data_IF_334732836429
#
_entry.id   IF_334732836429
#
_cell.length_a   1.000
_cell.length_b   1.000
_cell.length_c   1.000
_cell.angle_alpha   90.00
_cell.angle_beta   90.00
_cell.angle_gamma   90.00
#
_symmetry.space_group_name_H-M   'P 1'
#
loop_
_entity.id
_entity.type
_entity.pdbx_description
1 polymer ?
#
# COMPACT_ATOMS: atom_id res chain seq x y z
N UNK A 1 65.70 -8.59 1.15
CA UNK A 1 64.66 -7.79 0.98
C UNK A 1 64.23 -7.72 -0.69
N UNK A 2 63.66 -8.66 -1.60
CA UNK A 2 63.00 -8.16 -2.52
C UNK A 2 61.57 -9.33 -2.62
N UNK A 3 60.36 -8.73 -2.93
CA UNK A 3 59.46 -9.58 -3.94
C UNK A 3 59.01 -10.80 -3.68
N UNK A 4 57.82 -10.35 -2.93
CA UNK A 4 56.41 -11.30 -3.31
C UNK A 4 55.53 -10.43 -3.37
N UNK A 5 55.04 -10.28 -4.48
CA UNK A 5 53.76 -9.65 -5.29
C UNK A 5 53.03 -11.02 -5.01
N UNK A 6 51.84 -11.24 -4.28
CA UNK A 6 51.01 -11.85 -4.63
C UNK A 6 49.41 -11.12 -4.08
N UNK A 7 49.10 -10.77 -5.78
CA UNK A 7 47.71 -10.45 -5.40
C UNK A 7 46.48 -11.40 -5.09
N UNK A 8 46.40 -10.94 -3.94
CA UNK A 8 44.58 -11.42 -2.90
C UNK A 8 43.30 -11.31 -4.10
N UNK A 9 43.49 -11.92 -4.56
CA UNK A 9 41.70 -11.76 -5.86
C UNK A 9 40.65 -11.93 -4.32
N UNK A 10 40.34 -10.91 -4.06
CA UNK A 10 38.87 -10.48 -3.31
C UNK A 10 38.31 -9.31 -3.18
N UNK A 11 37.50 -9.24 -4.44
CA UNK A 11 36.23 -8.03 -4.78
C UNK A 11 35.63 -8.69 -5.58
N UNK A 12 35.18 -9.82 -4.59
CA UNK A 12 33.40 -10.39 -5.55
C UNK A 12 32.65 -9.77 -4.70
N UNK A 13 31.58 -8.77 -5.01
CA UNK A 13 30.42 -8.21 -4.53
C UNK A 13 29.64 -7.64 -5.13
N UNK A 14 29.35 -8.13 -6.83
CA UNK A 14 28.55 -7.05 -7.26
C UNK A 14 27.04 -7.64 -6.58
N UNK A 15 26.99 -6.57 -6.06
CA UNK A 15 25.73 -6.36 -5.15
C UNK A 15 24.27 -6.39 -6.71
N UNK A 16 23.82 -7.42 -7.22
CA UNK A 16 22.57 -7.16 -8.17
C UNK A 16 21.50 -7.46 -6.77
N UNK A 17 20.99 -5.24 -6.45
CA UNK A 17 20.17 -5.18 -6.01
C UNK A 17 19.04 -5.62 -6.61
N UNK A 18 18.38 -6.94 -6.55
CA UNK A 18 17.43 -7.01 -6.58
C UNK A 18 15.97 -6.34 -6.44
N UNK A 19 15.97 -5.36 -7.36
CA UNK A 19 14.44 -4.71 -7.33
C UNK A 19 13.80 -5.08 -7.01
N UNK A 20 13.19 -5.59 -5.45
CA UNK A 20 11.60 -6.28 -5.74
C UNK A 20 10.99 -5.19 -5.86
N UNK A 21 9.91 -5.47 -7.31
CA UNK A 21 9.31 -5.05 -7.97
C UNK A 21 8.10 -4.45 -7.09
N UNK A 22 8.62 -3.93 -6.29
CA UNK A 22 7.36 -3.04 -5.18
C UNK A 22 6.25 -1.95 -6.08
N UNK A 23 5.16 -2.46 -6.38
CA UNK A 23 4.55 -1.80 -7.51
C UNK A 23 3.60 -0.49 -6.70
N UNK A 24 3.19 0.44 -6.81
CA UNK A 24 2.29 1.06 -6.59
C UNK A 24 0.83 0.13 -7.02
N UNK A 25 0.15 0.40 -6.24
CA UNK A 25 -1.73 -0.47 -6.31
C UNK A 25 -2.71 0.37 -6.26
N UNK A 26 -3.27 0.44 -6.80
CA UNK A 26 -4.98 1.46 -6.99
C UNK A 26 -5.65 0.36 -6.81
N UNK A 27 -6.82 0.06 -5.67
CA UNK A 27 -8.12 -0.97 -5.36
C UNK A 27 -8.82 0.07 -5.12
N UNK A 28 -9.86 -0.05 -5.72
CA UNK A 28 -11.07 0.34 -4.86
C UNK A 28 -11.90 -0.46 -3.89
N UNK A 29 -12.62 -0.02 -3.27
CA UNK A 29 -13.49 -0.86 -1.90
C UNK A 29 -14.92 -0.03 -2.04
N UNK A 30 -15.48 -1.05 -1.85
CA UNK A 30 -17.24 -0.59 -1.85
C UNK A 30 -17.25 -0.57 -0.04
N UNK A 31 -17.95 0.44 0.06
CA UNK A 31 -17.47 1.18 2.10
C UNK A 31 -18.74 1.07 2.63
N UNK A 32 -19.29 0.38 3.71
CA UNK A 32 -20.79 0.27 4.18
C UNK A 32 -20.76 1.58 5.14
N UNK A 33 -22.43 1.50 5.61
CA UNK A 33 -22.42 2.44 7.02
C UNK A 33 -21.95 3.74 6.70
N UNK A 34 -21.99 4.12 5.50
CA UNK A 34 -21.32 5.49 4.93
C UNK A 34 -22.68 6.34 4.63
N UNK A 35 -23.55 6.78 5.61
CA UNK A 35 -24.99 7.23 5.87
C UNK A 35 -24.46 8.86 6.03
N UNK A 36 -23.76 9.09 6.68
CA UNK A 36 -23.96 10.86 7.24
C UNK A 36 -22.27 11.66 6.48
N UNK A 37 -22.77 12.73 6.60
CA UNK A 37 -22.05 14.07 5.78
C UNK A 37 -20.69 13.57 6.08
N UNK A 38 -20.55 13.80 7.60
CA UNK A 38 -19.55 13.59 7.66
C UNK A 38 -18.66 11.60 7.69
N UNK A 39 -18.99 11.18 7.62
CA UNK A 39 -18.26 9.50 7.48
C UNK A 39 -17.83 9.24 6.08
N UNK A 40 -17.39 10.23 5.21
CA UNK A 40 -16.69 10.32 3.84
C UNK A 40 -15.20 10.47 4.78
N UNK A 41 -15.00 11.73 5.47
CA UNK A 41 -13.76 12.46 6.13
C UNK A 41 -13.37 11.09 6.79
N UNK A 42 -13.84 10.55 8.02
CA UNK A 42 -13.68 9.19 8.82
C UNK A 42 -13.12 7.95 7.99
N UNK A 43 -13.24 7.82 6.73
CA UNK A 43 -13.39 6.71 6.28
C UNK A 43 -11.84 6.69 5.37
N UNK A 44 -12.03 7.90 4.85
CA UNK A 44 -10.95 8.89 4.22
C UNK A 44 -9.31 8.49 5.14
N UNK A 45 -9.73 9.14 6.70
CA UNK A 45 -8.68 9.19 7.19
C UNK A 45 -8.11 8.08 7.96
N UNK A 46 -9.22 7.44 8.14
CA UNK A 46 -8.34 5.76 8.74
C UNK A 46 -7.98 5.04 7.19
N UNK A 47 -8.51 4.95 6.58
CA UNK A 47 -7.52 4.12 4.82
C UNK A 47 -6.14 5.03 4.89
N UNK A 48 -6.06 6.82 4.98
CA UNK A 48 -4.70 7.14 5.01
C UNK A 48 -3.86 6.84 5.83
N UNK A 49 -4.15 6.49 7.13
CA UNK A 49 -3.60 6.40 8.42
C UNK A 49 -2.80 5.22 7.99
N UNK A 50 -2.86 3.80 6.97
CA UNK A 50 -2.58 2.66 7.06
C UNK A 50 -0.64 3.09 6.15
N UNK A 51 0.32 2.48 6.73
CA UNK A 51 1.30 2.74 6.34
C UNK A 51 1.70 1.95 5.27
N UNK A 52 2.21 2.46 3.79
CA UNK A 52 2.31 2.30 2.79
C UNK A 52 1.01 2.90 1.88
N UNK A 53 -0.15 3.37 2.44
CA UNK A 53 -0.99 4.08 1.64
C UNK A 53 -0.59 5.76 0.83
N UNK A 54 -0.65 5.77 -0.04
CA UNK A 54 -0.01 6.95 -0.85
C UNK A 54 -1.10 8.08 -1.35
N UNK A 55 -2.65 7.33 -1.44
CA UNK A 55 -3.64 8.18 -1.79
C UNK A 55 -4.85 7.45 -1.06
N UNK A 56 -5.69 7.94 -0.83
CA UNK A 56 -7.38 7.58 -0.82
C UNK A 56 -8.13 9.19 -1.42
N UNK A 57 -9.27 8.56 -1.72
CA UNK A 57 -10.19 9.22 -2.70
C UNK A 57 -11.79 8.72 -2.36
N UNK A 58 -12.67 9.11 -2.13
CA UNK A 58 -13.41 8.97 -1.39
C UNK A 58 -14.83 9.32 -2.30
N UNK A 59 -15.95 8.41 -2.57
CA UNK A 59 -17.60 8.75 -3.72
C UNK A 59 -18.34 8.55 -2.36
N UNK A 60 -19.00 9.68 -1.64
CA UNK A 60 -20.21 9.67 -0.91
C UNK A 60 -21.45 8.99 -1.98
N UNK A 61 -21.18 9.39 -2.97
CA UNK A 61 -22.25 8.99 -3.98
C UNK A 61 -22.56 7.58 -4.50
N UNK A 62 -21.32 7.41 -5.05
CA UNK A 62 -20.95 5.99 -5.52
C UNK A 62 -20.59 4.82 -3.91
N UNK A 63 -20.71 5.48 -2.93
CA UNK A 63 -20.62 4.52 -1.65
C UNK A 63 -19.02 3.51 -1.70
N UNK A 64 -17.92 4.57 -2.21
CA UNK A 64 -16.66 3.91 -2.40
C UNK A 64 -15.77 4.69 -1.95
N UNK A 65 -14.44 3.76 -1.83
CA UNK A 65 -13.40 4.55 -1.49
C UNK A 65 -11.79 3.88 -2.25
N UNK A 66 -11.21 4.84 -3.31
CA UNK A 66 -10.21 4.34 -3.83
C UNK A 66 -8.71 4.61 -3.44
N UNK A 67 -8.30 3.77 -2.83
CA UNK A 67 -7.17 4.03 -2.46
C UNK A 67 -5.68 3.22 -3.22
N UNK A 68 -4.93 4.65 -3.13
CA UNK A 68 -3.35 4.06 -3.77
C UNK A 68 -2.56 3.76 -2.46
N UNK A 69 -1.80 2.80 -2.72
CA UNK A 69 -0.66 2.02 -2.00
C UNK A 69 0.54 1.11 -2.43
N UNK A 70 1.50 1.07 -1.44
CA UNK A 70 2.28 0.39 -1.98
C UNK A 70 2.59 -1.05 -1.16
N UNK A 71 2.40 -2.36 -2.76
CA UNK A 71 1.98 -3.62 -2.25
C UNK A 71 3.31 -4.23 -1.39
N UNK A 72 4.06 -3.52 -1.37
CA UNK A 72 5.43 -4.32 -0.46
C UNK A 72 5.28 -3.84 0.86
N UNK A 73 4.43 -2.79 1.49
CA UNK A 73 3.79 -2.27 2.64
C UNK A 73 2.91 -2.76 3.68
N UNK A 74 2.02 -2.44 2.61
CA UNK A 74 0.83 -3.23 2.99
C UNK A 74 0.03 -3.53 1.96
N UNK A 75 -1.67 -4.26 2.46
CA UNK A 75 -2.29 -5.07 1.05
C UNK A 75 -3.87 -4.47 1.60
N UNK A 76 -4.44 -5.31 0.81
CA UNK A 76 -6.05 -4.69 0.83
C UNK A 76 -6.87 -4.50 2.32
N UNK A 77 -6.28 -6.21 2.41
CA UNK A 77 -7.05 -6.57 4.02
C UNK A 77 -6.82 -5.61 5.21
N UNK A 78 -5.26 -5.54 5.03
CA UNK A 78 -5.01 -4.38 6.38
C UNK A 78 -5.69 -2.99 6.39
N UNK A 79 -5.60 -2.21 4.70
CA UNK A 79 -6.55 -1.31 4.54
C UNK A 79 -7.42 -1.35 4.80
N UNK A 80 -8.32 -1.96 4.41
CA UNK A 80 -10.25 -2.43 4.48
C UNK A 80 -10.10 -2.49 6.40
N UNK A 81 -9.48 -3.47 7.06
CA UNK A 81 -9.40 -3.43 8.50
C UNK A 81 -9.45 -2.35 9.08
N UNK A 82 -8.64 -1.54 8.89
CA UNK A 82 -8.58 0.30 9.36
C UNK A 82 -9.78 1.12 8.74
N UNK A 83 -10.92 0.63 8.20
CA UNK A 83 -11.79 1.19 8.08
C UNK A 83 -13.02 0.23 8.71
N UNK A 84 -12.50 -0.74 9.19
CA UNK A 84 -13.55 -1.45 10.03
C UNK A 84 -13.46 -1.15 11.25
N UNK A 85 -11.99 -0.95 11.78
CA UNK A 85 -11.95 -0.28 12.80
C UNK A 85 -12.92 0.95 13.06
N UNK A 86 -13.08 1.87 12.07
CA UNK A 86 -13.47 2.89 12.42
C UNK A 86 -15.13 2.80 12.15
N UNK A 87 -15.47 1.48 12.14
CA UNK A 87 -17.01 1.31 11.90
C UNK A 87 -17.42 1.48 10.57
N UNK A 88 -16.52 1.81 9.80
CA UNK A 88 -17.11 1.52 8.35
C UNK A 88 -16.36 0.17 7.36
N UNK A 89 -17.27 -1.00 7.38
CA UNK A 89 -16.76 -2.35 6.48
C UNK A 89 -16.63 -1.57 5.11
N UNK A 90 -15.36 -2.31 4.77
CA UNK A 90 -14.96 -2.03 3.61
C UNK A 90 -14.47 -3.56 2.82
N UNK A 91 -15.24 -3.46 1.49
CA UNK A 91 -14.30 -4.44 0.78
C UNK A 91 -14.22 -4.46 -0.54
N UNK A 92 -12.67 -4.72 -1.12
CA UNK A 92 -12.61 -4.81 -2.00
C UNK A 92 -13.82 -4.65 -3.61
N UNK A 93 -13.58 -4.16 -4.62
CA UNK A 93 -14.99 -4.55 -5.12
C UNK A 93 -13.84 -5.10 -6.74
N UNK A 94 -14.16 -5.83 -7.53
CA UNK A 94 -13.78 -6.22 -8.80
C UNK A 94 -13.65 -5.08 -9.90
N UNK A 95 -12.39 -4.54 -9.74
CA UNK A 95 -13.09 -3.62 -11.13
C UNK A 95 -13.05 -4.73 -12.49
N UNK A 96 -14.24 -4.43 -13.14
CA UNK A 96 -14.58 -5.80 -14.37
C UNK A 96 -13.81 -5.70 -15.22
N UNK A 97 -13.50 -6.83 -15.38
CA UNK A 97 -12.76 -6.84 -17.07
C UNK A 97 -13.57 -6.14 -17.80
#
# INVERSE_FOLDING_TARGET
>A
MKKSLGAFALIASVMTASTAFAGERTITFAVDNMTCASCPYIVKSSMEGVVGVAKVAVSFRAKTATVTFDDAKTNPDAIATASVSAGYPAHPVKQGS
#
